data_IF_570527681450
#
_entry.id   IF_570527681450
#
_cell.length_a   1.000
_cell.length_b   1.000
_cell.length_c   1.000
_cell.angle_alpha   90.00
_cell.angle_beta   90.00
_cell.angle_gamma   90.00
#
_symmetry.space_group_name_H-M   'P 1'
#
loop_
_entity.id
_entity.type
_entity.pdbx_description
1 polymer ?
#
# COMPACT_ATOMS: atom_id res chain seq x y z
N UNK A 1 16.01 -56.88 46.29
CA UNK A 1 15.00 -57.84 45.37
C UNK A 1 13.99 -56.76 44.53
N UNK A 2 14.00 -56.71 43.49
CA UNK A 2 14.71 -55.78 43.51
C UNK A 2 13.98 -55.23 41.98
N UNK A 3 13.28 -55.02 41.24
CA UNK A 3 12.82 -55.30 39.56
C UNK A 3 12.90 -54.04 39.00
N UNK A 4 14.27 -53.97 38.28
CA UNK A 4 14.02 -52.03 37.60
C UNK A 4 13.18 -52.21 36.51
N UNK A 5 12.27 -51.89 36.18
CA UNK A 5 11.68 -51.32 35.22
C UNK A 5 12.10 -49.96 34.06
N UNK A 6 12.45 -50.21 33.16
CA UNK A 6 13.02 -49.30 32.40
C UNK A 6 11.77 -48.79 31.43
N UNK A 7 11.32 -47.42 31.33
CA UNK A 7 10.68 -47.31 30.51
C UNK A 7 11.33 -46.92 29.06
N UNK A 8 10.78 -47.58 27.76
CA UNK A 8 11.27 -47.46 26.56
C UNK A 8 10.55 -45.95 26.27
N UNK A 9 11.65 -44.83 26.03
CA UNK A 9 10.79 -43.89 25.70
C UNK A 9 11.10 -43.49 23.77
N UNK A 10 10.15 -43.82 23.67
CA UNK A 10 9.82 -43.85 21.98
C UNK A 10 9.90 -42.44 21.65
N UNK A 11 10.95 -41.80 21.00
CA UNK A 11 11.23 -40.47 20.23
C UNK A 11 10.03 -40.82 19.08
N UNK A 12 9.28 -40.05 18.37
CA UNK A 12 8.57 -39.78 17.71
C UNK A 12 9.43 -38.61 16.89
N UNK A 13 10.11 -39.26 16.00
CA UNK A 13 10.67 -38.13 15.60
C UNK A 13 9.40 -37.95 14.04
N UNK A 14 8.64 -37.31 14.14
CA UNK A 14 7.74 -36.44 13.11
C UNK A 14 8.88 -35.56 12.58
N UNK A 15 9.60 -36.35 11.39
CA UNK A 15 9.94 -35.61 9.96
C UNK A 15 9.01 -34.81 9.47
N UNK A 16 9.07 -33.24 9.46
CA UNK A 16 8.48 -32.49 8.64
C UNK A 16 9.24 -32.80 6.75
N UNK A 17 8.77 -33.59 6.13
CA UNK A 17 9.43 -33.40 5.11
C UNK A 17 8.93 -31.99 4.39
N UNK A 18 10.05 -31.18 4.10
CA UNK A 18 9.74 -30.30 3.28
C UNK A 18 10.01 -30.70 1.60
N UNK A 19 8.79 -30.90 1.44
CA UNK A 19 8.59 -30.75 -0.13
C UNK A 19 8.75 -29.78 -0.71
N UNK A 20 10.01 -29.62 -1.37
CA UNK A 20 10.60 -28.90 -2.03
C UNK A 20 9.48 -28.79 -3.40
N UNK A 21 8.84 -27.86 -3.15
CA UNK A 21 8.05 -27.25 -4.30
C UNK A 21 8.77 -26.69 -5.13
N UNK A 22 9.38 -27.48 -6.70
CA UNK A 22 10.00 -27.22 -7.67
C UNK A 22 9.24 -25.83 -8.03
N UNK A 23 9.90 -24.67 -7.81
CA UNK A 23 8.86 -23.44 -8.09
C UNK A 23 9.13 -23.08 -9.49
N UNK A 24 8.95 -23.83 -10.58
CA UNK A 24 8.62 -23.96 -12.10
C UNK A 24 8.46 -22.40 -12.46
N UNK A 25 9.11 -21.47 -12.09
CA UNK A 25 8.51 -20.21 -13.08
C UNK A 25 7.94 -19.67 -13.37
N UNK A 26 7.01 -19.46 -12.49
CA UNK A 26 5.46 -18.75 -12.57
C UNK A 26 5.75 -17.07 -12.85
N UNK A 27 6.67 -17.12 -12.50
CA UNK A 27 7.19 -15.29 -13.01
C UNK A 27 7.13 -14.36 -14.61
N UNK A 28 7.06 -15.49 -15.00
CA UNK A 28 6.61 -15.11 -16.76
C UNK A 28 5.15 -14.93 -17.12
N UNK A 29 4.06 -15.73 -16.30
CA UNK A 29 2.84 -15.58 -16.51
C UNK A 29 2.17 -14.38 -15.83
N UNK A 30 2.57 -14.10 -15.03
CA UNK A 30 2.16 -12.75 -13.76
C UNK A 30 2.92 -11.72 -14.49
N UNK A 31 3.74 -11.55 -15.34
CA UNK A 31 4.08 -10.17 -15.80
C UNK A 31 4.10 -9.73 -17.29
N UNK A 32 3.27 -11.09 -18.45
CA UNK A 32 2.76 -11.07 -19.34
C UNK A 32 1.17 -10.53 -19.18
N UNK A 33 0.47 -10.85 -17.62
CA UNK A 33 -1.06 -10.36 -17.38
C UNK A 33 -1.01 -8.69 -16.74
N UNK A 34 0.29 -8.60 -16.16
CA UNK A 34 0.59 -6.87 -15.64
C UNK A 34 0.77 -6.35 -16.90
N UNK A 35 1.47 -6.86 -17.62
CA UNK A 35 1.89 -6.04 -19.43
C UNK A 35 0.71 -6.31 -20.03
N UNK A 36 -0.27 -6.76 -20.15
CA UNK A 36 -1.45 -6.22 -20.49
C UNK A 36 -2.94 -5.36 -20.11
N UNK A 37 -2.17 -5.43 -18.42
CA UNK A 37 -3.11 -4.35 -17.56
C UNK A 37 -2.32 -3.08 -18.02
N UNK A 38 -2.10 -2.79 -19.14
CA UNK A 38 -1.21 -1.62 -19.77
C UNK A 38 -1.64 -0.45 -19.50
N UNK A 39 -0.69 0.45 -18.70
CA UNK A 39 -0.42 1.88 -18.64
C UNK A 39 -1.96 2.80 -18.85
N UNK A 40 -2.52 2.37 -19.59
CA UNK A 40 -4.08 3.15 -19.89
C UNK A 40 -5.20 2.86 -18.52
N UNK A 41 -5.21 1.74 -17.90
CA UNK A 41 -6.32 1.51 -17.04
C UNK A 41 -5.25 2.16 -16.04
N UNK A 42 -4.39 1.48 -15.59
CA UNK A 42 -3.48 2.57 -14.04
C UNK A 42 -3.79 3.76 -14.49
N UNK A 43 -3.82 4.78 -15.72
CA UNK A 43 -4.06 6.01 -16.12
C UNK A 43 -5.62 6.27 -15.74
N UNK A 44 -6.65 5.42 -16.16
CA UNK A 44 -7.88 5.43 -16.46
C UNK A 44 -7.94 5.69 -14.11
N UNK A 45 -7.65 4.76 -13.54
CA UNK A 45 -8.20 5.05 -12.06
C UNK A 45 -7.72 6.34 -11.80
N UNK A 46 -6.30 6.73 -11.66
CA UNK A 46 -5.84 7.70 -11.79
C UNK A 46 -6.32 9.03 -12.00
N UNK A 47 -6.82 9.21 -13.38
CA UNK A 47 -7.04 10.31 -13.61
C UNK A 47 -9.09 10.28 -13.41
N UNK A 48 -9.86 9.97 -12.19
CA UNK A 48 -10.81 9.80 -11.66
C UNK A 48 -11.15 10.46 -10.61
N UNK A 49 -9.71 10.15 -9.72
CA UNK A 49 -9.92 11.18 -8.19
C UNK A 49 -10.12 12.69 -8.82
N UNK A 50 -10.94 13.24 -8.13
CA UNK A 50 -10.62 14.99 -8.51
C UNK A 50 -9.86 15.29 -6.75
N UNK A 51 -8.74 16.05 -6.90
CA UNK A 51 -8.28 16.45 -5.90
C UNK A 51 -9.15 18.11 -5.53
N UNK A 52 -9.13 18.15 -4.67
CA UNK A 52 -9.93 19.56 -4.05
C UNK A 52 -8.44 19.64 -2.73
N UNK A 53 -8.41 21.33 -2.78
CA UNK A 53 -7.70 21.80 -2.12
C UNK A 53 -8.26 22.48 -0.60
N UNK A 54 -9.09 23.02 -0.73
CA UNK A 54 -9.69 23.75 -0.33
C UNK A 54 -11.25 23.12 0.01
N UNK A 55 -11.93 23.43 1.33
CA UNK A 55 -13.17 23.21 1.66
C UNK A 55 -14.32 23.54 1.18
N UNK A 56 -13.71 24.89 1.04
CA UNK A 56 -14.98 25.70 0.30
C UNK A 56 -15.11 25.33 -1.25
N UNK A 57 -14.37 24.61 -1.75
CA UNK A 57 -14.92 23.98 -3.29
C UNK A 57 -15.58 23.07 -3.12
N UNK A 58 -15.97 22.43 -2.05
CA UNK A 58 -17.07 21.19 -1.51
C UNK A 58 -18.65 21.82 -1.22
N UNK A 59 -18.93 23.34 -1.33
CA UNK A 59 -19.80 23.59 -0.90
C UNK A 59 -21.11 23.65 -1.97
N UNK A 60 -22.05 22.95 -1.33
CA UNK A 60 -23.25 23.05 -2.02
C UNK A 60 -22.98 21.77 -2.72
N UNK A 61 -21.77 20.96 -2.57
CA UNK A 61 -22.04 19.56 -3.13
C UNK A 61 -22.31 18.65 -2.07
N UNK A 62 -23.19 17.30 -2.50
CA UNK A 62 -23.49 16.27 -1.58
C UNK A 62 -22.12 14.98 -1.55
N UNK A 63 -22.12 14.75 -0.60
CA UNK A 63 -20.66 13.96 -0.64
C UNK A 63 -20.73 12.90 0.60
N UNK A 64 -20.34 11.31 0.66
CA UNK A 64 -20.27 10.94 1.72
C UNK A 64 -18.67 10.87 1.90
N UNK A 65 -17.86 10.86 3.23
CA UNK A 65 -16.50 10.59 3.48
C UNK A 65 -16.39 8.97 3.56
N UNK A 66 -14.98 8.51 3.01
CA UNK A 66 -14.84 7.21 2.77
C UNK A 66 -13.90 6.71 4.10
N UNK A 67 -13.44 7.66 4.34
CA UNK A 67 -12.24 7.52 5.13
C UNK A 67 -10.60 8.32 4.91
N UNK A 68 -9.73 8.43 5.82
CA UNK A 68 -8.40 9.39 5.76
C UNK A 68 -7.28 8.40 5.33
N UNK A 69 -7.04 9.17 4.49
CA UNK A 69 -6.06 8.25 3.04
C UNK A 69 -4.70 9.36 3.06
N UNK A 70 -3.79 8.49 3.13
CA UNK A 70 -2.53 9.35 3.37
C UNK A 70 -1.05 8.49 2.39
N UNK A 71 -0.26 9.61 1.54
CA UNK A 71 0.53 9.27 0.77
C UNK A 71 2.10 9.41 1.55
N UNK A 72 2.94 8.76 0.82
CA UNK A 72 4.47 9.13 1.07
C UNK A 72 5.54 8.73 0.24
N UNK A 73 6.78 9.76 0.55
CA UNK A 73 7.67 9.41 -0.51
C UNK A 73 9.06 9.73 0.45
N UNK A 74 9.41 8.56 0.46
CA UNK A 74 10.65 8.27 1.59
C UNK A 74 12.07 8.35 0.62
N UNK A 75 13.13 9.16 1.13
CA UNK A 75 14.67 9.18 0.86
C UNK A 75 15.52 8.03 1.99
N UNK A 76 15.96 7.01 1.57
CA UNK A 76 16.22 6.49 2.69
C UNK A 76 17.61 6.82 2.98
N UNK A 77 18.96 7.59 2.12
CA UNK A 77 20.07 7.60 2.32
C UNK A 77 20.21 9.23 1.72
N UNK A 78 21.27 10.06 1.47
CA UNK A 78 21.82 10.37 0.63
C UNK A 78 22.45 10.43 -0.52
N UNK A 79 22.48 9.15 -1.22
CA UNK A 79 22.55 8.99 -2.89
C UNK A 79 21.07 8.45 -2.90
N UNK A 80 20.18 8.38 -2.37
CA UNK A 80 18.72 8.76 -2.88
C UNK A 80 18.09 9.90 -3.58
N UNK A 81 16.95 9.52 -4.63
CA UNK A 81 16.49 10.75 -4.81
C UNK A 81 15.89 11.66 -3.84
N UNK A 82 15.96 13.06 -3.63
CA UNK A 82 15.08 13.67 -2.66
C UNK A 82 13.48 13.24 -2.33
N UNK A 83 13.00 13.07 -1.44
CA UNK A 83 11.91 13.23 -1.21
C UNK A 83 10.60 14.25 -1.70
N UNK A 84 9.40 13.41 -2.73
CA UNK A 84 9.00 14.44 -3.40
C UNK A 84 7.60 14.27 -3.31
N UNK A 85 6.81 15.30 -2.78
CA UNK A 85 5.16 15.77 -2.29
C UNK A 85 4.61 15.38 -3.63
N UNK A 86 4.97 15.45 -4.59
CA UNK A 86 3.90 15.21 -5.70
C UNK A 86 4.01 13.70 -5.58
N UNK A 87 5.06 13.12 -5.42
CA UNK A 87 4.80 11.10 -5.86
C UNK A 87 3.66 10.78 -3.99
N UNK A 88 4.32 11.39 -3.02
CA UNK A 88 3.39 11.41 -1.71
C UNK A 88 1.74 11.68 -2.07
N UNK A 89 1.14 12.75 -2.83
CA UNK A 89 0.12 13.08 -3.35
C UNK A 89 -0.29 11.63 -4.65
N UNK A 90 0.15 11.64 -5.20
CA UNK A 90 0.00 10.46 -6.35
C UNK A 90 -0.38 8.99 -5.64
N UNK A 91 0.39 8.76 -4.53
CA UNK A 91 0.47 7.46 -3.42
C UNK A 91 -1.42 8.29 -2.96
N UNK A 92 -1.39 8.97 -2.36
CA UNK A 92 -2.75 9.44 -1.55
C UNK A 92 -3.94 8.91 -2.33
N UNK A 93 -3.71 9.57 -3.68
CA UNK A 93 -5.32 9.54 -4.56
C UNK A 93 -5.36 7.89 -5.29
N UNK A 94 -4.09 7.84 -5.05
CA UNK A 94 -4.17 5.87 -5.73
C UNK A 94 -4.62 5.20 -4.41
N UNK A 95 -4.16 5.40 -3.42
CA UNK A 95 -5.00 5.09 -2.13
C UNK A 95 -6.73 4.99 -2.02
N UNK A 96 -7.20 6.33 -2.27
CA UNK A 96 -8.46 6.44 -2.16
C UNK A 96 -9.26 5.79 -3.77
N UNK A 97 -8.66 5.57 -4.77
CA UNK A 97 -9.03 4.72 -5.65
C UNK A 97 -9.67 3.29 -5.45
N UNK A 98 -8.98 3.12 -4.63
CA UNK A 98 -9.26 1.71 -3.94
C UNK A 98 -10.48 1.66 -2.15
N UNK A 99 -10.71 2.64 -2.01
CA UNK A 99 -11.95 2.56 -1.04
C UNK A 99 -13.38 3.38 -2.61
N UNK A 100 -13.11 3.18 -3.40
CA UNK A 100 -13.93 3.67 -4.96
C UNK A 100 -14.01 5.17 -4.20
N UNK A 101 -13.40 5.95 -3.88
CA UNK A 101 -13.80 7.33 -3.61
C UNK A 101 -13.79 7.99 -5.39
N UNK A 102 -14.11 9.33 -5.33
CA UNK A 102 -14.30 10.16 -6.84
C UNK A 102 -13.66 10.94 -6.38
N UNK A 103 -13.58 11.62 -5.45
CA UNK A 103 -12.46 12.90 -4.98
C UNK A 103 -11.65 12.71 -3.54
N UNK A 104 -10.73 14.02 -3.30
CA UNK A 104 -9.63 13.91 -1.89
C UNK A 104 -9.99 15.16 -1.87
N UNK A 105 -10.21 15.36 -0.31
CA UNK A 105 -10.02 16.67 -0.26
C UNK A 105 -8.47 16.45 0.58
N UNK A 106 -7.90 17.37 0.17
CA UNK A 106 -6.36 17.13 0.55
C UNK A 106 -6.48 18.22 1.82
N UNK A 107 -5.85 17.47 3.06
CA UNK A 107 -5.44 18.66 4.21
C UNK A 107 -4.30 19.18 4.26
N UNK A 108 -2.99 18.20 4.04
CA UNK A 108 -1.92 18.64 4.34
C UNK A 108 -0.76 17.95 3.11
N UNK A 109 -0.12 18.50 2.77
CA UNK A 109 1.34 17.70 2.93
C UNK A 109 2.67 18.77 3.41
N UNK A 110 3.91 18.04 3.92
CA UNK A 110 4.53 17.97 4.68
C UNK A 110 5.65 17.27 4.23
N UNK A 111 7.25 18.16 4.46
CA UNK A 111 8.34 17.31 4.19
C UNK A 111 9.11 17.32 5.59
N UNK A 112 9.59 15.96 6.10
CA UNK A 112 10.08 15.82 7.66
C UNK A 112 11.22 14.86 7.45
N UNK A 113 11.99 14.87 8.61
CA UNK A 113 13.13 13.95 8.84
C UNK A 113 12.86 13.16 9.82
N UNK A 114 13.21 11.97 9.65
CA UNK A 114 13.09 10.94 10.70
C UNK A 114 12.34 10.14 10.27
N UNK A 115 11.22 9.03 11.23
CA UNK A 115 10.21 7.86 10.71
C UNK A 115 10.94 7.30 9.85
N UNK A 116 11.97 6.96 9.90
CA UNK A 116 12.85 5.87 9.47
C UNK A 116 13.29 6.08 8.31
N UNK A 117 12.96 6.97 7.43
CA UNK A 117 13.44 7.79 6.31
C UNK A 117 14.77 9.17 6.63
N UNK A 118 15.90 9.32 6.12
CA UNK A 118 16.20 10.78 5.84
C UNK A 118 15.94 11.92 5.53
N UNK A 119 14.89 11.72 5.18
CA UNK A 119 14.23 12.52 4.57
C UNK A 119 12.95 11.92 4.09
N UNK A 120 11.33 12.75 4.48
CA UNK A 120 10.18 11.99 4.07
C UNK A 120 8.92 13.27 3.65
N UNK A 121 8.08 12.93 2.66
CA UNK A 121 7.02 13.73 2.16
C UNK A 121 6.25 13.03 2.15
N UNK A 122 4.69 13.37 3.38
CA UNK A 122 4.17 13.46 3.73
C UNK A 122 2.74 13.86 2.86
N UNK A 123 1.48 13.41 2.47
CA UNK A 123 0.17 14.24 1.66
C UNK A 123 -0.36 13.23 2.61
N UNK A 124 -1.88 14.01 3.16
CA UNK A 124 -2.78 13.55 4.37
C UNK A 124 -4.38 14.13 3.22
N UNK A 125 -5.44 13.46 3.45
CA UNK A 125 -6.82 14.15 2.94
C UNK A 125 -7.62 13.05 3.36
N UNK A 126 -8.72 13.66 2.65
CA UNK A 126 -10.35 12.61 2.66
C UNK A 126 -10.84 12.34 2.15
N UNK A 127 -10.81 10.88 1.85
CA UNK A 127 -11.19 10.22 0.29
C UNK A 127 -13.11 10.28 0.72
N UNK A 128 -13.43 10.93 -0.34
CA UNK A 128 -14.72 11.60 -0.93
C UNK A 128 -15.17 10.82 -1.82
N UNK A 129 -17.07 10.28 -1.72
CA UNK A 129 -17.61 10.20 -2.56
C UNK A 129 -18.59 11.01 -2.87
N UNK A 130 -18.03 11.84 -3.85
CA UNK A 130 -19.09 13.06 -4.87
C UNK A 130 -20.48 12.26 -5.19
N UNK A 131 -21.99 12.37 -4.82
CA UNK A 131 -22.75 11.72 -5.49
C UNK A 131 -23.57 13.08 -5.78
N UNK A 132 -24.13 13.36 -7.36
CA UNK A 132 -24.54 14.58 -8.08
C UNK A 132 -26.15 14.01 -7.77
#
# INVERSE_FOLDING_TARGET
MRQLLAPLLALFIAGCSMQQATFTDSSQLSDMRLKKLSTGEKKRLSSSVKLYTKSEELLGTSFKELGIVSGQSCRNSLQDPPANITIARNQMITKATYLNANAVLLHQCEMLSGQGCYQIAICEGSALLITQ
#
